data_IF_078088113880
#
_entry.id   IF_078088113880
#
_cell.length_a   1.000
_cell.length_b   1.000
_cell.length_c   1.000
_cell.angle_alpha   90.00
_cell.angle_beta   90.00
_cell.angle_gamma   90.00
#
_symmetry.space_group_name_H-M   'P 1'
#
loop_
_entity.id
_entity.type
_entity.pdbx_description
1 polymer ?
#
# COMPACT_ATOMS: atom_id res chain seq x y z
N UNK A 1 40.53 -4.03 24.94
CA UNK A 1 39.26 -4.03 25.06
C UNK A 1 39.11 -3.15 23.78
N UNK A 2 39.62 -2.31 23.38
CA UNK A 2 39.14 -1.31 21.71
C UNK A 2 38.96 -2.14 20.39
N UNK A 3 40.37 -3.55 20.87
CA UNK A 3 40.49 -4.22 19.34
C UNK A 3 38.92 -4.98 19.19
N UNK A 4 38.62 -5.82 20.87
CA UNK A 4 37.00 -6.64 20.66
C UNK A 4 36.11 -5.69 20.15
N UNK A 5 36.23 -4.81 20.97
CA UNK A 5 35.33 -3.85 20.24
C UNK A 5 35.14 -3.21 18.90
N UNK A 6 36.27 -3.30 18.42
CA UNK A 6 35.79 -2.75 16.98
C UNK A 6 35.68 -4.21 16.32
N UNK A 7 36.24 -5.11 16.04
CA UNK A 7 35.83 -6.59 15.79
C UNK A 7 33.98 -6.78 16.12
N UNK A 8 33.72 -6.50 17.75
CA UNK A 8 32.24 -6.45 17.44
C UNK A 8 31.12 -5.93 16.56
N UNK A 9 31.74 -4.04 16.37
CA UNK A 9 31.00 -3.33 15.39
C UNK A 9 31.24 -3.92 13.95
N UNK A 10 32.46 -4.47 13.53
CA UNK A 10 32.39 -5.02 12.31
C UNK A 10 31.16 -5.94 11.65
N UNK A 11 31.06 -7.37 12.77
CA UNK A 11 30.68 -7.91 12.88
C UNK A 11 28.91 -7.67 12.87
N UNK A 12 28.79 -6.78 13.80
CA UNK A 12 27.55 -6.04 13.39
C UNK A 12 26.89 -5.35 11.97
N UNK A 13 27.73 -4.81 11.11
CA UNK A 13 27.62 -4.15 9.74
C UNK A 13 28.56 -5.61 9.52
N UNK A 14 28.67 -6.42 8.85
CA UNK A 14 28.99 -7.13 8.19
C UNK A 14 27.21 -8.09 8.29
N UNK A 15 26.49 -8.12 9.50
CA UNK A 15 25.49 -8.97 9.79
C UNK A 15 23.96 -8.38 8.95
N UNK A 16 24.57 -6.82 9.04
CA UNK A 16 23.23 -6.14 8.63
C UNK A 16 23.41 -5.60 6.96
N UNK A 17 24.98 -5.97 6.32
CA UNK A 17 24.76 -6.24 5.12
C UNK A 17 24.21 -7.38 4.30
N UNK A 18 24.57 -8.58 4.98
CA UNK A 18 23.71 -9.64 4.80
C UNK A 18 22.28 -9.71 4.75
N UNK A 19 21.96 -9.17 6.10
CA UNK A 19 20.54 -9.11 6.13
C UNK A 19 20.35 -8.32 5.07
N UNK A 20 20.22 -6.97 4.57
CA UNK A 20 20.29 -6.26 3.36
C UNK A 20 20.04 -6.72 2.16
N UNK A 21 21.04 -7.48 1.97
CA UNK A 21 21.19 -8.42 0.74
C UNK A 21 20.42 -9.80 0.72
N UNK A 22 20.15 -10.38 1.64
CA UNK A 22 18.67 -11.37 1.64
C UNK A 22 17.26 -10.92 1.48
N UNK A 23 17.46 -9.60 2.71
CA UNK A 23 15.77 -8.61 1.52
C UNK A 23 16.37 -8.63 0.53
N UNK A 24 16.84 -7.95 -0.21
CA UNK A 24 17.08 -7.61 -1.70
C UNK A 24 16.75 -8.64 -2.67
N UNK A 25 17.16 -10.03 -2.22
CA UNK A 25 17.01 -11.03 -3.07
C UNK A 25 16.04 -11.77 -2.90
N UNK A 26 15.62 -12.08 -1.70
CA UNK A 26 14.21 -13.23 -1.13
C UNK A 26 13.57 -12.40 -0.56
N UNK A 27 13.44 -11.47 -0.40
CA UNK A 27 12.48 -10.62 0.49
C UNK A 27 12.15 -11.56 1.52
N UNK A 28 11.33 -10.78 2.42
CA UNK A 28 10.85 -10.99 4.29
C UNK A 28 9.65 -10.96 3.41
N UNK A 29 8.27 -12.35 3.98
CA UNK A 29 7.70 -12.27 4.14
C UNK A 29 7.05 -12.37 5.53
N UNK A 30 5.70 -11.65 5.91
CA UNK A 30 5.58 -11.38 7.58
C UNK A 30 4.43 -11.49 7.52
N UNK A 31 3.79 -11.90 8.63
CA UNK A 31 2.28 -11.45 9.17
C UNK A 31 2.24 -10.45 10.47
N UNK A 32 3.71 -10.40 10.96
CA UNK A 32 3.69 -9.40 12.33
C UNK A 32 2.81 -8.31 12.38
N UNK A 33 2.65 -7.69 10.71
CA UNK A 33 2.51 -6.67 11.08
C UNK A 33 0.87 -6.23 10.35
N UNK A 34 0.25 -7.27 10.15
CA UNK A 34 -0.87 -7.83 9.46
C UNK A 34 -2.23 -6.54 10.84
N UNK A 35 -2.03 -6.91 11.82
CA UNK A 35 -2.90 -6.64 13.04
C UNK A 35 -3.06 -4.95 13.07
N UNK A 36 -1.38 -4.72 13.40
CA UNK A 36 -1.42 -3.31 13.37
C UNK A 36 -1.87 -2.25 11.93
N UNK A 37 -1.43 -2.92 10.97
CA UNK A 37 -2.40 -2.45 9.62
C UNK A 37 -3.57 -2.37 9.94
N UNK A 38 -4.43 -3.44 9.95
CA UNK A 38 -5.42 -3.44 10.25
C UNK A 38 -6.13 -2.61 11.19
N UNK A 39 -5.50 -2.36 12.13
CA UNK A 39 -6.04 -1.61 13.80
C UNK A 39 -6.49 -0.65 13.15
N UNK A 40 -4.84 0.47 12.34
CA UNK A 40 -4.64 1.62 11.96
C UNK A 40 -6.07 1.62 11.11
N UNK A 41 -5.94 1.27 10.48
CA UNK A 41 -7.22 1.49 9.13
C UNK A 41 -8.85 1.31 10.08
N UNK A 42 -9.07 0.77 10.92
CA UNK A 42 -10.37 0.28 11.12
C UNK A 42 -10.42 1.72 12.47
N UNK A 43 -9.49 2.10 13.04
CA UNK A 43 -9.35 2.95 14.13
C UNK A 43 -9.65 4.55 13.12
N UNK A 44 -9.34 4.59 12.28
CA UNK A 44 -9.28 5.66 11.11
C UNK A 44 -10.43 5.45 10.19
N UNK A 45 -10.97 4.78 10.13
CA UNK A 45 -12.28 4.56 8.79
C UNK A 45 -13.22 3.38 9.48
N UNK A 46 -13.85 3.75 10.55
CA UNK A 46 -15.16 2.89 11.08
C UNK A 46 -15.74 2.11 10.42
N UNK A 47 -15.61 2.04 8.89
CA UNK A 47 -16.49 1.22 7.93
C UNK A 47 -15.90 0.41 7.11
N UNK A 48 -14.64 0.41 7.15
CA UNK A 48 -13.61 -0.12 6.69
C UNK A 48 -12.85 -1.10 7.37
N UNK A 49 -12.86 -2.70 7.18
CA UNK A 49 -12.27 -3.85 7.81
C UNK A 49 -11.59 -4.62 6.73
N UNK A 50 -9.92 -4.53 6.79
CA UNK A 50 -8.89 -4.64 5.61
C UNK A 50 -8.49 -6.16 6.21
N UNK A 51 -8.64 -7.15 4.95
CA UNK A 51 -7.84 -8.01 5.11
C UNK A 51 -6.83 -8.39 4.79
N UNK A 52 -6.20 -8.73 5.45
CA UNK A 52 -4.46 -9.26 4.80
C UNK A 52 -3.88 -10.46 4.81
N UNK A 53 -3.35 -11.03 3.69
CA UNK A 53 -2.65 -12.12 4.16
C UNK A 53 -1.22 -12.34 4.50
N UNK A 54 -0.06 -12.02 3.51
CA UNK A 54 0.95 -11.00 4.52
C UNK A 54 1.56 -10.35 3.35
N UNK A 55 2.34 -9.78 4.25
CA UNK A 55 3.06 -8.60 3.39
C UNK A 55 4.80 -8.68 3.43
N UNK A 56 4.79 -8.82 2.33
CA UNK A 56 6.42 -8.75 1.65
C UNK A 56 7.01 -7.57 1.50
N UNK A 57 8.60 -7.72 2.16
CA UNK A 57 9.40 -6.60 2.24
C UNK A 57 10.79 -7.04 1.40
N UNK A 58 11.11 -6.07 0.24
CA UNK A 58 12.05 -6.28 -0.12
C UNK A 58 13.01 -4.88 -0.11
N UNK A 59 14.15 -5.03 0.08
CA UNK A 59 14.96 -4.00 -0.01
C UNK A 59 15.54 -3.72 -1.64
N UNK A 60 15.58 -2.65 -2.05
CA UNK A 60 15.92 -2.00 -3.36
C UNK A 60 17.67 -1.56 -2.96
N UNK A 61 18.60 -1.58 -3.58
CA UNK A 61 19.78 -1.10 -3.65
C UNK A 61 20.54 -0.11 -4.15
N UNK A 62 19.70 0.01 -5.45
CA UNK A 62 20.19 0.69 -6.46
C UNK A 62 19.25 2.65 -5.82
N UNK A 63 18.16 2.50 -5.41
CA UNK A 63 17.18 3.39 -4.90
C UNK A 63 17.22 3.51 -3.43
N UNK A 64 17.87 2.90 -2.65
CA UNK A 64 17.86 3.37 -1.25
C UNK A 64 16.52 2.99 -0.24
N UNK A 65 15.31 1.80 -0.85
CA UNK A 65 14.54 2.36 -0.60
C UNK A 65 14.00 0.84 -0.20
N UNK A 66 13.24 0.53 0.88
CA UNK A 66 11.83 -0.92 1.29
C UNK A 66 10.88 -0.78 0.21
N UNK A 67 10.37 -1.82 -0.67
CA UNK A 67 9.48 -1.86 -1.33
C UNK A 67 8.46 -3.20 -0.38
N UNK A 68 7.40 -2.50 -0.05
CA UNK A 68 6.27 -3.05 0.39
C UNK A 68 5.21 -3.45 -0.35
N UNK A 69 4.90 -5.21 -0.02
CA UNK A 69 3.41 -5.64 -1.31
C UNK A 69 3.30 -6.25 -0.30
N UNK A 70 1.83 -6.50 -0.45
CA UNK A 70 0.62 -7.18 0.02
C UNK A 70 -0.23 -8.01 -1.06
N UNK A 71 -0.14 -9.12 -1.34
CA UNK A 71 -0.83 -10.06 -2.43
C UNK A 71 -2.02 -10.22 -2.07
N UNK A 72 -2.91 -9.97 -2.80
CA UNK A 72 -4.73 -10.46 -2.93
C UNK A 72 -5.10 -9.77 -1.40
N UNK A 73 -5.39 -8.53 -1.04
CA UNK A 73 -5.20 -8.25 -0.20
C UNK A 73 -7.01 -7.64 -0.63
N UNK A 74 -8.01 -7.43 0.56
CA UNK A 74 -9.69 -7.26 0.10
C UNK A 74 -10.00 -6.32 1.47
N UNK A 75 -10.53 -5.64 1.08
CA UNK A 75 -11.34 -4.47 1.80
C UNK A 75 -13.02 -4.82 1.73
N UNK A 76 -13.66 -4.80 2.85
CA UNK A 76 -14.84 -5.07 3.05
C UNK A 76 -15.08 -3.88 3.76
N UNK A 77 -16.26 -3.12 2.88
CA UNK A 77 -16.90 -1.68 3.03
C UNK A 77 -18.05 -1.64 2.74
N UNK A 78 -19.79 -1.52 3.85
CA UNK A 78 -20.86 -1.51 3.89
C UNK A 78 -21.43 -3.22 3.52
N UNK A 79 -20.66 -3.97 3.92
CA UNK A 79 -20.52 -5.63 3.61
C UNK A 79 -20.43 -5.82 2.41
N UNK A 80 -20.36 -5.21 1.61
CA UNK A 80 -19.52 -5.42 -0.42
C UNK A 80 -17.45 -5.72 0.05
N UNK A 81 -17.35 -6.79 -0.48
CA UNK A 81 -16.17 -6.98 -0.68
C UNK A 81 -15.33 -6.66 -1.79
N UNK A 82 -14.21 -5.70 -1.85
CA UNK A 82 -13.59 -5.35 -3.01
C UNK A 82 -12.32 -6.11 -2.64
N UNK A 83 -11.93 -6.39 -3.87
CA UNK A 83 -10.68 -7.31 -3.86
C UNK A 83 -9.90 -7.02 -4.51
N UNK A 84 -8.26 -6.50 -4.20
CA UNK A 84 -7.25 -6.35 -5.05
C UNK A 84 -6.22 -7.28 -5.75
N UNK A 85 -5.26 -7.22 -6.34
CA UNK A 85 -4.48 -7.84 -6.75
C UNK A 85 -3.21 -7.82 -5.89
N UNK A 86 -2.67 -6.72 -5.89
CA UNK A 86 -1.53 -6.26 -4.81
C UNK A 86 -1.96 -4.65 -4.46
N UNK A 87 -1.52 -4.73 -3.70
CA UNK A 87 -1.33 -3.41 -3.14
C UNK A 87 0.20 -2.96 -3.00
N UNK A 88 1.23 -2.13 -3.16
CA UNK A 88 2.32 -1.94 -3.02
C UNK A 88 2.54 -0.31 -2.62
N UNK A 89 4.05 0.16 -2.04
CA UNK A 89 4.28 1.08 -1.53
C UNK A 89 5.69 1.39 -1.67
N UNK A 90 6.80 2.56 -2.03
CA UNK A 90 7.93 2.59 -1.62
C UNK A 90 8.21 3.05 -0.13
N UNK A 91 9.12 2.80 0.50
CA UNK A 91 9.73 3.66 2.12
C UNK A 91 10.87 3.86 1.59
N UNK A 92 11.32 5.09 1.89
CA UNK A 92 13.13 5.33 1.49
C UNK A 92 13.80 5.03 2.92
N UNK A 93 15.19 4.61 2.59
CA UNK A 93 15.61 3.94 3.83
C UNK A 93 15.85 5.35 4.96
N UNK A 94 15.82 6.39 4.42
CA UNK A 94 16.37 8.22 4.57
C UNK A 94 15.00 8.34 5.69
N UNK A 95 13.76 8.15 5.14
CA UNK A 95 12.88 8.42 5.77
C UNK A 95 13.13 7.52 7.31
N UNK A 96 12.54 6.19 7.28
CA UNK A 96 13.00 5.64 8.57
C UNK A 96 13.89 5.97 9.21
N UNK A 97 15.47 6.23 8.74
CA UNK A 97 16.46 6.79 9.65
C UNK A 97 15.94 7.98 10.60
N UNK A 98 15.31 8.98 9.52
CA UNK A 98 15.23 10.18 10.65
C UNK A 98 13.88 10.30 11.09
N UNK A 99 13.45 8.77 11.31
CA UNK A 99 11.63 8.68 11.90
C UNK A 99 10.61 9.24 11.27
N UNK A 100 10.74 10.04 10.11
CA UNK A 100 10.17 10.80 9.05
C UNK A 100 9.03 9.33 8.09
N UNK A 101 8.13 9.03 8.53
CA UNK A 101 7.71 7.58 7.78
C UNK A 101 6.55 8.28 6.71
N UNK A 102 7.46 8.57 5.58
CA UNK A 102 6.70 9.53 4.55
C UNK A 102 6.29 8.34 3.45
N UNK A 103 5.34 7.96 3.12
CA UNK A 103 4.99 7.36 2.42
C UNK A 103 5.04 8.09 0.82
N UNK A 104 5.83 7.94 0.03
CA UNK A 104 5.67 8.58 -1.20
C UNK A 104 4.81 8.14 -2.21
N UNK A 105 4.40 7.26 -2.53
CA UNK A 105 3.17 6.67 -3.00
C UNK A 105 2.22 5.12 -2.55
N UNK A 106 1.37 5.02 -2.85
CA UNK A 106 0.27 3.83 -2.67
C UNK A 106 0.47 3.20 -4.40
N UNK A 107 0.55 2.27 -5.06
CA UNK A 107 -0.19 1.66 -6.42
C UNK A 107 -0.64 0.45 -5.49
N UNK A 108 -2.03 0.62 -5.89
CA UNK A 108 -2.76 -0.47 -5.82
C UNK A 108 -3.62 -1.01 -7.15
N UNK A 109 -3.59 -2.30 -7.60
CA UNK A 109 -4.42 -3.05 -8.54
C UNK A 109 -4.92 -3.62 -7.86
N UNK A 110 -6.69 -3.38 -8.66
CA UNK A 110 -7.86 -4.41 -8.39
C UNK A 110 -7.98 -5.59 -9.23
N UNK A 111 -8.68 -6.41 -8.61
CA UNK A 111 -9.30 -7.51 -9.34
C UNK A 111 -10.25 -6.79 -10.10
N UNK A 112 -11.14 -7.48 -10.52
CA UNK A 112 -12.62 -7.52 -11.49
C UNK A 112 -13.85 -7.42 -9.93
N UNK A 113 -13.77 -6.16 -9.82
CA UNK A 113 -14.82 -5.69 -9.08
C UNK A 113 -16.18 -4.66 -9.37
N UNK A 114 -17.43 -4.83 -8.66
CA UNK A 114 -18.38 -3.97 -9.05
C UNK A 114 -17.81 -2.67 -8.97
N UNK A 115 -18.20 -1.62 -10.17
CA UNK A 115 -17.92 -0.46 -10.00
C UNK A 115 -18.77 0.46 -9.53
N UNK A 116 -20.03 0.07 -8.81
CA UNK A 116 -20.35 1.15 -7.82
C UNK A 116 -19.68 0.91 -6.22
N UNK A 117 -19.48 -0.26 -6.22
CA UNK A 117 -18.63 -0.71 -4.58
C UNK A 117 -17.93 0.52 -4.78
N UNK A 118 -16.42 0.46 -5.70
CA UNK A 118 -15.08 0.55 -5.80
C UNK A 118 -15.76 2.17 -5.25
N UNK A 119 -16.83 3.04 -6.14
CA UNK A 119 -17.26 4.33 -6.27
C UNK A 119 -17.36 5.05 -4.94
N UNK A 120 -18.35 4.11 -4.49
CA UNK A 120 -18.70 4.58 -2.57
C UNK A 120 -17.72 3.58 -1.93
N UNK A 121 -16.68 3.19 -1.83
CA UNK A 121 -15.65 3.83 -1.47
C UNK A 121 -14.73 4.33 -1.24
N UNK A 122 -14.43 5.14 -2.79
CA UNK A 122 -13.52 6.29 -3.32
C UNK A 122 -14.49 7.37 -2.31
N UNK A 123 -15.84 7.79 -2.29
CA UNK A 123 -16.07 8.65 -2.06
C UNK A 123 -16.27 8.62 -0.21
N UNK A 124 -16.33 7.62 0.54
CA UNK A 124 -15.36 8.05 1.85
C UNK A 124 -14.23 7.91 1.97
N UNK A 125 -13.49 8.67 1.01
CA UNK A 125 -11.89 8.83 1.24
C UNK A 125 -12.09 10.25 0.71
N UNK A 126 -12.52 10.85 -0.60
CA UNK A 126 -12.43 12.25 -1.01
C UNK A 126 -13.99 12.23 -2.08
N UNK A 127 -14.93 13.06 -1.80
CA UNK A 127 -15.81 13.38 -2.11
C UNK A 127 -15.54 14.26 -3.43
N UNK A 128 -15.37 13.83 -4.46
CA UNK A 128 -14.84 15.31 -5.36
C UNK A 128 -16.40 15.10 -6.52
N UNK A 129 -16.58 16.14 -7.05
CA UNK A 129 -17.78 16.57 -8.39
C UNK A 129 -17.57 15.16 -9.72
N UNK A 130 -15.85 14.71 -9.83
CA UNK A 130 -15.88 13.88 -10.33
C UNK A 130 -16.01 12.32 -10.37
N UNK A 131 -15.69 12.42 -9.20
CA UNK A 131 -16.46 10.88 -7.78
C UNK A 131 -18.69 11.09 -7.83
N UNK A 132 -18.90 11.97 -7.84
CA UNK A 132 -20.17 12.39 -7.79
C UNK A 132 -20.81 11.91 -8.59
N UNK A 133 -20.19 12.53 -10.01
CA UNK A 133 -20.73 12.14 -11.51
C UNK A 133 -20.83 10.91 -11.82
N UNK A 134 -19.27 10.55 -11.72
CA UNK A 134 -19.08 8.70 -12.05
C UNK A 134 -20.30 8.41 -11.26
N UNK A 135 -20.54 8.57 -10.14
CA UNK A 135 -21.93 7.63 -9.02
C UNK A 135 -23.14 7.64 -9.94
N UNK A 136 -22.99 8.84 -10.21
CA UNK A 136 -24.97 9.17 -10.50
C UNK A 136 -25.14 8.62 -12.06
N UNK A 137 -24.08 8.56 -12.74
CA UNK A 137 -24.30 7.75 -14.75
C UNK A 137 -23.56 6.68 -14.66
N UNK A 138 -23.04 6.22 -13.84
CA UNK A 138 -22.87 4.34 -13.78
C UNK A 138 -23.68 4.05 -12.72
N UNK A 139 -24.73 2.89 -13.38
CA UNK A 139 -25.61 2.00 -13.06
C UNK A 139 -24.98 0.84 -12.30
N UNK A 140 -24.25 -0.20 -13.09
CA UNK A 140 -24.14 -0.86 -13.34
C UNK A 140 -22.58 -1.60 -14.13
N UNK A 141 -21.72 -2.19 -13.93
CA UNK A 141 -20.19 -2.72 -14.43
C UNK A 141 -19.63 -2.95 -13.41
N UNK A 142 -18.35 -4.04 -14.30
CA UNK A 142 -17.44 -4.41 -13.70
C UNK A 142 -15.70 -3.61 -13.93
N UNK A 143 -15.33 -3.24 -12.86
CA UNK A 143 -14.24 -2.41 -12.91
C UNK A 143 -12.50 -3.17 -12.86
N UNK A 144 -11.60 -3.15 -13.34
CA UNK A 144 -9.84 -3.83 -13.39
C UNK A 144 -9.35 -2.74 -13.64
N UNK A 145 -8.22 -2.11 -12.27
CA UNK A 145 -7.77 -0.41 -12.82
C UNK A 145 -6.89 -0.52 -11.88
N UNK A 146 -5.25 0.19 -12.18
CA UNK A 146 -4.18 0.45 -11.71
C UNK A 146 -4.29 1.83 -10.96
N UNK A 147 -4.37 2.12 -9.83
CA UNK A 147 -4.22 3.36 -9.06
C UNK A 147 -2.82 3.91 -8.75
N UNK A 148 -2.44 4.48 -8.54
CA UNK A 148 -1.25 5.27 -8.07
C UNK A 148 -1.84 6.56 -7.39
N UNK A 149 -1.87 6.00 -6.12
CA UNK A 149 -1.59 7.70 -5.23
C UNK A 149 -0.51 7.71 -4.69
N UNK A 150 -0.68 9.23 -4.78
CA UNK A 150 0.54 10.16 -4.27
C UNK A 150 0.02 10.62 -2.88
N UNK A 151 1.65 10.75 -1.96
CA UNK A 151 1.32 11.46 -0.67
C UNK A 151 1.97 12.39 -0.40
N UNK A 152 1.70 13.67 0.33
CA UNK A 152 1.92 14.90 0.27
C UNK A 152 3.20 14.50 2.10
N UNK A 153 4.29 15.54 1.94
CA UNK A 153 5.18 14.97 2.73
C UNK A 153 4.36 15.20 4.78
N UNK A 154 2.96 16.09 4.97
CA UNK A 154 2.06 15.99 5.83
C UNK A 154 1.52 14.74 5.65
N UNK A 155 1.62 13.57 5.21
CA UNK A 155 0.49 12.53 4.97
C UNK A 155 -0.55 12.68 4.50
N UNK A 156 -1.28 13.39 3.60
CA UNK A 156 -2.01 13.57 2.63
C UNK A 156 -1.88 13.51 1.30
N UNK A 157 -3.31 13.01 0.94
CA UNK A 157 -3.50 12.34 -0.63
C UNK A 157 -2.59 13.69 -1.45
N UNK A 158 -1.94 13.55 -2.39
CA UNK A 158 -1.74 14.34 -2.95
C UNK A 158 -3.19 14.88 -4.48
N UNK A 159 -2.82 15.93 -4.92
CA UNK A 159 -3.54 16.00 -6.35
C UNK A 159 -3.02 15.46 -7.48
N UNK A 160 -2.26 14.62 -7.40
CA UNK A 160 -1.22 14.19 -8.74
C UNK A 160 -1.24 12.56 -8.29
N UNK A 161 -2.29 11.71 -8.80
CA UNK A 161 -3.21 10.68 -8.50
C UNK A 161 -3.05 10.04 -10.05
N UNK A 162 -3.22 8.67 -10.23
CA UNK A 162 -3.60 8.36 -11.83
C UNK A 162 -4.24 6.77 -11.57
N UNK A 163 -5.31 6.71 -12.67
CA UNK A 163 -6.29 5.90 -12.41
C UNK A 163 -5.85 5.27 -13.85
N UNK A 164 -5.75 3.65 -14.35
CA UNK A 164 -5.67 2.97 -15.28
C UNK A 164 -6.49 2.09 -15.26
N UNK A 165 -7.68 1.73 -16.52
CA UNK A 165 -8.35 0.72 -16.16
C UNK A 165 -9.24 0.72 -16.78
N UNK A 166 -10.10 -0.68 -17.21
CA UNK A 166 -10.98 -1.14 -18.04
C UNK A 166 -12.53 -1.46 -17.36
N UNK A 167 -13.47 -0.72 -17.92
CA UNK A 167 -14.96 -0.98 -17.04
C UNK A 167 -15.42 -1.71 -18.43
N UNK A 168 -16.03 -3.07 -17.90
CA UNK A 168 -17.06 -4.04 -18.78
C UNK A 168 -18.15 -3.53 -18.58
N UNK A 169 -19.43 -3.98 -19.33
CA UNK A 169 -20.63 -4.04 -18.98
C UNK A 169 -21.36 -2.75 -18.61
N UNK A 170 -20.86 -1.77 -18.68
CA UNK A 170 -21.36 -0.28 -18.40
C UNK A 170 -22.78 -0.34 -18.23
N UNK A 171 -23.44 -0.05 -17.36
CA UNK A 171 -24.75 0.52 -17.78
C UNK A 171 -25.05 2.11 -17.14
N UNK A 172 -25.04 2.91 -17.81
CA UNK A 172 -25.16 4.20 -17.89
C UNK A 172 -26.73 5.00 -17.44
#
# INVERSE_FOLDING_TARGET
MVKKFAQLVLLLILLLISFLFYLGVFGLETKRFNDDIKSTISSKYKNIELELNSVKIFFNFKELNFFINSKNPSIVFNKNKLSFKDVSTHISAKSIINQEFNLNNIKIVTKKNNIKDLIDLLKNFKNTKEIFLLNKSLKKGTIEAELILNFKKDGNISNDYSINGEVKNAEI
#
